data_IF_122347652270
#
_entry.id   IF_122347652270
#
_cell.length_a   1.000
_cell.length_b   1.000
_cell.length_c   1.000
_cell.angle_alpha   90.00
_cell.angle_beta   90.00
_cell.angle_gamma   90.00
#
_symmetry.space_group_name_H-M   'P 1'
#
loop_
_entity.id
_entity.type
_entity.pdbx_description
1 polymer ?
#
# COMPACT_ATOMS: atom_id res chain seq x y z
N UNK A 1 20.84 12.91 -4.04
CA UNK A 1 19.85 12.30 -4.38
C UNK A 1 18.85 11.31 -5.27
N UNK A 2 20.26 10.24 -5.24
CA UNK A 2 19.66 8.98 -5.47
C UNK A 2 19.24 8.12 -4.00
N UNK A 3 19.57 8.26 -3.04
CA UNK A 3 19.70 7.42 -2.26
C UNK A 3 18.24 7.75 -1.36
N UNK A 4 18.24 8.97 -0.96
CA UNK A 4 16.66 9.14 -1.01
C UNK A 4 15.32 8.96 -1.71
N UNK A 5 15.82 8.89 -3.13
CA UNK A 5 14.66 8.69 -3.60
C UNK A 5 14.72 6.82 -3.32
N UNK A 6 15.57 6.44 -3.79
CA UNK A 6 15.35 5.01 -3.25
C UNK A 6 15.20 4.18 -1.80
N UNK A 7 15.04 5.15 -1.03
CA UNK A 7 14.45 4.84 0.50
C UNK A 7 12.87 5.33 0.73
N UNK A 8 12.77 5.92 -0.19
CA UNK A 8 11.29 6.18 -0.35
C UNK A 8 10.30 5.01 -0.99
N UNK A 9 10.99 4.37 -2.34
CA UNK A 9 10.11 3.72 -3.03
C UNK A 9 10.56 2.72 -2.07
N UNK A 10 11.34 1.82 -1.66
CA UNK A 10 11.81 0.72 -0.67
C UNK A 10 10.66 0.55 0.74
N UNK A 11 10.70 2.18 1.18
CA UNK A 11 9.56 2.48 2.40
C UNK A 11 8.27 1.70 2.02
N UNK A 12 7.79 2.83 0.48
CA UNK A 12 6.24 2.51 -0.11
C UNK A 12 6.20 0.98 -0.52
N UNK A 13 7.34 0.04 -0.86
CA UNK A 13 7.09 -1.22 -1.03
C UNK A 13 7.08 -1.88 -0.06
N UNK A 14 7.94 -1.61 1.27
CA UNK A 14 7.77 -2.58 2.77
C UNK A 14 6.46 -2.07 3.10
N UNK A 15 5.49 -0.96 3.34
CA UNK A 15 4.24 -0.30 3.80
C UNK A 15 3.26 -1.78 2.65
N UNK A 16 3.50 -1.93 1.14
CA UNK A 16 2.14 -2.46 0.20
C UNK A 16 2.60 -3.84 0.87
N UNK A 17 4.20 -4.56 1.22
CA UNK A 17 4.06 -5.64 1.50
C UNK A 17 3.48 -6.07 2.82
N UNK A 18 3.61 -4.96 3.91
CA UNK A 18 3.05 -5.22 4.87
C UNK A 18 1.28 -5.28 5.27
N UNK A 19 0.78 -4.16 4.55
CA UNK A 19 -0.40 -4.21 3.85
C UNK A 19 -1.08 -5.44 3.07
N UNK A 20 -0.25 -6.13 2.44
CA UNK A 20 -0.47 -7.45 1.94
C UNK A 20 -0.51 -8.41 2.63
N UNK A 21 0.17 -8.60 3.56
CA UNK A 21 0.48 -9.78 4.29
C UNK A 21 -0.45 -9.76 5.49
N UNK A 22 -0.60 -8.59 6.19
CA UNK A 22 -2.06 -8.36 7.25
C UNK A 22 -3.31 -8.43 6.69
N UNK A 23 -3.36 -8.14 5.30
CA UNK A 23 -4.76 -8.34 4.81
C UNK A 23 -4.89 -9.90 4.33
N UNK A 24 -4.13 -10.54 3.52
CA UNK A 24 -4.01 -11.95 3.85
C UNK A 24 -3.69 -13.00 4.88
N UNK A 25 -3.09 -12.56 5.66
CA UNK A 25 -2.99 -13.43 7.08
C UNK A 25 -4.11 -13.35 8.45
N UNK A 26 -4.69 -11.78 8.26
CA UNK A 26 -5.47 -11.38 9.32
C UNK A 26 -7.04 -11.30 8.76
N UNK A 27 -6.73 -10.17 8.03
CA UNK A 27 -8.20 -9.38 8.10
C UNK A 27 -9.08 -10.34 7.33
N UNK A 28 -8.68 -11.05 6.19
CA UNK A 28 -9.39 -11.76 5.01
C UNK A 28 -9.49 -12.68 5.60
N UNK A 29 -8.92 -13.36 6.80
CA UNK A 29 -9.15 -14.72 7.06
C UNK A 29 -10.38 -14.54 8.21
N UNK A 30 -10.10 -13.65 8.66
CA UNK A 30 -10.93 -13.00 9.86
C UNK A 30 -12.28 -12.80 9.63
N UNK A 31 -12.49 -12.05 8.14
CA UNK A 31 -13.82 -11.33 7.68
C UNK A 31 -14.47 -13.20 7.30
N UNK A 32 -14.18 -14.21 6.72
CA UNK A 32 -14.43 -15.39 5.88
C UNK A 32 -14.77 -15.83 7.58
N UNK A 33 -14.26 -16.55 8.14
CA UNK A 33 -14.28 -17.30 9.90
C UNK A 33 -15.41 -16.42 10.88
N UNK A 34 -15.19 -15.03 10.86
CA UNK A 34 -16.17 -14.03 12.07
C UNK A 34 -16.88 -13.67 11.14
N UNK A 35 -18.26 -13.67 11.27
CA UNK A 35 -19.50 -12.54 10.71
C UNK A 35 -19.45 -11.57 11.63
N UNK A 36 -19.27 -11.07 12.51
CA UNK A 36 -19.22 -9.40 13.45
C UNK A 36 -19.33 -8.81 12.39
N UNK A 37 -19.82 -7.20 12.62
CA UNK A 37 -19.35 -6.00 12.24
C UNK A 37 -18.97 -5.87 12.81
N UNK A 38 -17.43 -5.96 13.66
CA UNK A 38 -16.27 -5.41 13.81
C UNK A 38 -15.52 -6.12 13.02
N UNK A 39 -15.47 -7.38 12.90
CA UNK A 39 -14.56 -8.19 11.49
C UNK A 39 -14.62 -7.31 10.33
N UNK A 40 -16.23 -7.35 10.13
CA UNK A 40 -16.61 -6.58 8.65
C UNK A 40 -15.61 -5.30 8.75
N UNK A 41 -16.02 -4.29 9.84
CA UNK A 41 -15.08 -2.84 9.48
C UNK A 41 -13.63 -2.99 9.36
N UNK A 42 -12.92 -3.93 10.50
CA UNK A 42 -12.12 -4.05 10.45
C UNK A 42 -10.79 -4.35 9.04
N UNK A 43 -11.53 -5.67 8.20
CA UNK A 43 -11.63 -5.79 6.81
C UNK A 43 -11.56 -4.28 5.75
N UNK A 44 -12.77 -3.90 6.40
CA UNK A 44 -13.05 -2.61 5.67
C UNK A 44 -12.28 -1.78 5.50
N UNK A 45 -11.79 -1.32 6.81
CA UNK A 45 -10.63 -0.33 6.65
C UNK A 45 -9.63 -0.85 6.84
N UNK A 46 -8.99 -2.00 6.66
CA UNK A 46 -7.73 -3.22 6.07
C UNK A 46 -7.75 -2.49 4.30
N UNK A 47 -8.70 -3.12 4.00
CA UNK A 47 -9.06 -2.74 2.17
C UNK A 47 -8.89 -1.51 1.46
N UNK A 48 -9.40 -0.73 2.72
CA UNK A 48 -9.06 0.83 1.98
C UNK A 48 -7.63 1.49 2.45
N UNK A 49 -7.10 0.86 3.59
CA UNK A 49 -5.40 1.13 4.20
C UNK A 49 -4.79 0.62 2.91
N UNK A 50 -4.92 -0.70 2.55
CA UNK A 50 -4.23 -1.30 1.66
C UNK A 50 -4.15 -0.50 -0.12
N UNK A 51 -5.59 -0.34 -0.30
CA UNK A 51 -5.44 0.18 -1.94
C UNK A 51 -5.07 1.66 -2.00
N UNK A 52 -4.91 2.78 -0.50
CA UNK A 52 -4.46 3.81 -0.65
C UNK A 52 -3.01 3.49 -0.25
N UNK A 53 -2.44 2.40 -0.21
CA UNK A 53 -0.70 2.31 0.00
C UNK A 53 -0.29 2.02 -0.91
N UNK A 54 -1.48 1.49 -2.06
CA UNK A 54 -0.78 0.69 -3.05
C UNK A 54 -0.85 2.07 -4.82
N UNK A 55 -1.39 2.50 -4.08
CA UNK A 55 -2.11 3.56 -5.44
C UNK A 55 -1.04 4.73 -5.30
N UNK A 56 -0.66 5.32 -3.52
CA UNK A 56 0.05 5.78 -3.59
C UNK A 56 1.59 5.67 -3.72
N UNK A 57 1.70 4.43 -3.82
CA UNK A 57 3.28 3.65 -4.30
C UNK A 57 3.09 4.10 -5.57
N UNK A 58 2.28 3.73 -6.26
CA UNK A 58 2.02 2.98 -7.96
C UNK A 58 2.33 4.94 -8.40
N UNK A 59 1.67 6.01 -7.84
CA UNK A 59 1.63 7.11 -8.27
C UNK A 59 3.28 7.89 -7.95
N UNK A 60 3.88 7.51 -6.97
CA UNK A 60 5.06 7.98 -6.23
C UNK A 60 6.09 6.80 -8.02
N UNK A 61 6.08 6.15 -7.95
CA UNK A 61 7.22 5.31 -9.00
C UNK A 61 6.90 6.38 -10.23
N UNK A 62 5.56 6.24 -10.68
CA UNK A 62 5.15 6.85 -12.03
C UNK A 62 5.74 8.37 -11.78
N UNK A 63 5.99 9.53 -10.97
CA UNK A 63 6.19 10.57 -10.39
C UNK A 63 7.77 10.41 -10.46
N UNK A 64 8.20 9.53 -10.24
CA UNK A 64 9.60 9.64 -9.81
C UNK A 64 10.51 9.33 -11.11
N UNK A 65 9.80 8.23 -12.15
CA UNK A 65 10.11 7.75 -13.58
C UNK A 65 9.42 9.10 -14.77
N UNK A 66 8.78 9.45 -14.10
CA UNK A 66 8.58 10.92 -15.67
C UNK A 66 9.91 11.49 -15.35
N UNK A 67 10.07 11.66 -17.03
CA UNK A 67 11.12 12.33 -17.32
C UNK A 67 10.80 13.75 -16.86
N UNK A 68 11.60 14.81 -16.30
CA UNK A 68 11.27 16.17 -16.27
C UNK A 68 10.95 16.66 -17.50
N UNK A 69 9.70 17.25 -17.49
CA UNK A 69 9.74 18.31 -18.84
C UNK A 69 10.24 19.58 -18.55
N UNK A 70 11.43 19.71 -19.16
CA UNK A 70 11.52 20.64 -19.03
C UNK A 70 13.39 20.83 -19.21
N UNK A 71 13.81 19.85 -19.47
CA UNK A 71 15.65 19.42 -19.96
C UNK A 71 15.09 19.52 -21.65
N UNK A 72 14.82 20.79 -21.93
CA UNK A 72 15.50 21.56 -23.47
C UNK A 72 14.74 22.95 -23.21
#
# INVERSE_FOLDING_TARGET
MLAMKLTLILLGALLYLVGTLGWFFWAGPELVGTGTTEALLYAFAGTCAWLLISFGLAIHIIKTARPTAGGR
#
